data_IF_452573927421
#
_entry.id   IF_452573927421
#
_cell.length_a   1.000
_cell.length_b   1.000
_cell.length_c   1.000
_cell.angle_alpha   90.00
_cell.angle_beta   90.00
_cell.angle_gamma   90.00
#
_symmetry.space_group_name_H-M   'P 1'
#
loop_
_entity.id
_entity.type
_entity.pdbx_description
1 polymer ?
#
# COMPACT_ATOMS: atom_id res chain seq x y z
N UNK A 1 -16.13 8.28 -32.31
CA UNK A 1 -16.78 7.01 -32.40
C UNK A 1 -16.84 6.93 -30.58
N UNK A 2 -18.30 6.26 -30.28
CA UNK A 2 -18.31 6.31 -28.65
C UNK A 2 -17.59 5.00 -28.20
N UNK A 3 -16.68 5.02 -27.22
CA UNK A 3 -16.75 4.30 -26.28
C UNK A 3 -17.21 3.10 -25.75
N UNK A 4 -17.72 1.66 -25.99
CA UNK A 4 -18.13 0.55 -25.39
C UNK A 4 -18.18 0.89 -24.17
N UNK A 5 -19.13 0.36 -23.60
CA UNK A 5 -18.81 0.44 -21.87
C UNK A 5 -17.62 -0.99 -21.94
N UNK A 6 -16.46 -0.78 -21.25
CA UNK A 6 -15.37 -1.82 -21.11
C UNK A 6 -14.28 -1.15 -21.73
N UNK A 7 -14.32 -0.22 -22.74
CA UNK A 7 -13.27 -0.40 -23.79
C UNK A 7 -12.49 1.19 -23.20
N UNK A 8 -12.17 0.70 -21.86
CA UNK A 8 -11.50 1.94 -21.03
C UNK A 8 -9.96 1.93 -22.17
N UNK A 9 -9.22 3.06 -22.15
CA UNK A 9 -8.08 2.74 -22.51
C UNK A 9 -6.95 2.79 -21.32
N UNK A 10 -6.19 2.14 -21.35
CA UNK A 10 -4.78 1.64 -20.47
C UNK A 10 -4.73 3.69 -20.18
N UNK A 11 -4.14 4.33 -21.24
CA UNK A 11 -4.13 6.20 -20.77
C UNK A 11 -4.94 6.72 -20.25
N UNK A 12 -5.78 5.72 -19.60
CA UNK A 12 -6.86 7.01 -18.89
C UNK A 12 -7.07 6.30 -17.48
N UNK A 13 -6.37 4.73 -17.36
CA UNK A 13 -6.53 4.49 -15.85
C UNK A 13 -5.82 5.55 -14.44
N UNK A 14 -6.11 5.88 -13.76
CA UNK A 14 -5.68 6.59 -12.57
C UNK A 14 -6.41 5.79 -11.00
N UNK A 15 -6.62 5.06 -11.07
CA UNK A 15 -7.03 4.39 -9.73
C UNK A 15 -6.69 2.76 -10.04
N UNK A 16 -6.88 2.28 -8.78
CA UNK A 16 -7.17 0.34 -9.08
C UNK A 16 -7.58 0.28 -7.67
N UNK A 17 -8.25 -1.29 -7.50
CA UNK A 17 -8.46 -1.50 -6.24
C UNK A 17 -8.15 -3.29 -6.48
N UNK A 18 -7.78 -3.94 -5.45
CA UNK A 18 -7.49 -5.09 -4.98
C UNK A 18 -7.92 -5.58 -3.81
N UNK A 19 -8.89 -6.99 -4.06
CA UNK A 19 -8.79 -7.74 -2.64
C UNK A 19 -8.31 -8.84 -2.11
N UNK A 20 -7.69 -9.04 -1.37
CA UNK A 20 -7.18 -10.25 -0.90
C UNK A 20 -7.91 -10.94 1.04
N UNK A 21 -8.41 -11.95 0.77
CA UNK A 21 -8.48 -12.38 2.04
C UNK A 21 -6.83 -13.21 2.50
N UNK A 22 -7.00 -12.67 4.23
CA UNK A 22 -5.47 -12.90 4.60
C UNK A 22 -6.47 -13.52 6.13
N UNK A 23 -5.46 -14.91 6.26
CA UNK A 23 -5.99 -15.77 7.38
C UNK A 23 -5.27 -15.50 8.78
N UNK A 24 -5.93 -14.07 9.13
CA UNK A 24 -5.79 -13.45 10.74
C UNK A 24 -7.06 -12.85 11.29
N UNK A 25 -6.98 -13.00 12.40
CA UNK A 25 -8.28 -12.00 12.62
C UNK A 25 -7.94 -10.54 12.26
N UNK A 26 -8.91 -9.30 12.70
CA UNK A 26 -8.83 -8.47 11.53
C UNK A 26 -7.97 -7.01 12.50
N UNK A 27 -7.93 -7.11 13.96
CA UNK A 27 -7.48 -6.00 14.28
C UNK A 27 -5.81 -6.41 14.24
N UNK A 28 -5.38 -8.07 13.93
CA UNK A 28 -4.29 -8.51 13.79
C UNK A 28 -3.59 -7.82 11.96
N UNK A 29 -4.39 -7.79 11.47
CA UNK A 29 -4.27 -7.63 10.08
C UNK A 29 -3.73 -6.10 10.09
N UNK A 30 -5.13 -5.42 10.72
CA UNK A 30 -4.69 -3.72 10.61
C UNK A 30 -3.16 -3.39 11.56
N UNK A 31 -2.85 -3.72 12.49
CA UNK A 31 -1.84 -3.54 13.09
C UNK A 31 -0.57 -4.01 11.97
N UNK A 32 -0.69 -5.16 11.59
CA UNK A 32 0.36 -5.21 10.09
C UNK A 32 0.59 -4.17 9.62
N UNK A 33 -0.63 -3.45 9.49
CA UNK A 33 -0.22 -1.98 8.76
C UNK A 33 0.01 -0.95 9.33
N UNK A 34 0.34 -1.10 10.40
CA UNK A 34 0.84 0.52 11.14
C UNK A 34 2.00 -0.11 12.62
N UNK A 35 2.38 -1.21 12.29
CA UNK A 35 2.87 -1.78 13.00
C UNK A 35 4.88 -1.71 12.74
N UNK A 36 5.70 -0.75 12.52
CA UNK A 36 6.99 -1.31 11.66
C UNK A 36 7.31 -2.56 11.77
N UNK A 37 7.54 -3.29 12.65
CA UNK A 37 7.97 -4.79 13.51
C UNK A 37 7.16 -5.92 12.35
N UNK A 38 5.66 -5.47 11.92
CA UNK A 38 5.23 -6.16 11.23
C UNK A 38 5.25 -5.87 9.91
N UNK A 39 5.91 -4.41 9.64
CA UNK A 39 5.36 -3.78 8.16
C UNK A 39 6.55 -4.37 7.31
N UNK A 40 7.73 -4.59 8.09
CA UNK A 40 9.21 -4.99 7.55
C UNK A 40 9.15 -6.55 6.53
N UNK A 41 8.14 -6.89 7.02
CA UNK A 41 8.02 -8.76 6.41
C UNK A 41 7.03 -8.76 4.37
N UNK A 42 6.39 -7.79 4.58
CA UNK A 42 5.39 -7.56 3.82
C UNK A 42 5.36 -5.92 2.61
N UNK A 43 5.58 -5.04 3.67
CA UNK A 43 5.02 -3.48 2.81
C UNK A 43 5.96 -3.05 1.35
N UNK A 44 7.31 -3.56 1.40
CA UNK A 44 8.13 -3.54 0.22
C UNK A 44 7.65 -4.73 -0.16
N UNK A 45 7.38 -4.21 -1.83
CA UNK A 45 7.18 -5.62 -2.62
C UNK A 45 8.44 -6.83 -2.97
N UNK A 46 8.40 -7.48 -3.41
CA UNK A 46 9.34 -8.61 -3.93
C UNK A 46 10.64 -8.29 -4.80
N UNK A 47 11.74 -8.29 -4.38
CA UNK A 47 12.84 -7.54 -4.76
C UNK A 47 13.51 -6.15 -4.32
N UNK A 48 12.60 -5.73 -2.90
CA UNK A 48 13.15 -4.45 -2.40
C UNK A 48 13.06 -5.40 -0.66
N UNK A 49 13.90 -4.07 -0.01
CA UNK A 49 13.99 -4.40 1.34
C UNK A 49 13.74 -3.48 2.25
N UNK A 50 12.89 -3.04 2.62
CA UNK A 50 12.78 -2.09 4.02
C UNK A 50 13.75 -1.73 4.49
N UNK A 51 14.83 -0.52 4.74
CA UNK A 51 15.49 0.00 5.55
C UNK A 51 14.77 0.70 6.64
N UNK A 52 14.26 1.38 6.54
CA UNK A 52 13.52 1.76 7.78
C UNK A 52 12.14 2.27 7.77
N UNK A 53 11.42 2.95 8.98
CA UNK A 53 9.98 2.88 8.87
C UNK A 53 9.69 3.93 10.43
N UNK A 54 9.35 4.82 9.51
CA UNK A 54 9.02 6.07 10.64
C UNK A 54 7.50 6.02 10.93
N UNK A 55 6.60 5.82 11.59
CA UNK A 55 5.02 6.72 11.61
C UNK A 55 4.98 7.47 12.73
N UNK A 56 4.43 8.55 12.52
CA UNK A 56 3.32 9.25 13.36
C UNK A 56 2.10 8.85 13.46
N UNK A 57 1.36 8.07 13.93
CA UNK A 57 0.09 7.36 14.15
C UNK A 57 -0.85 8.16 14.42
N UNK A 58 -1.66 9.29 13.88
CA UNK A 58 -2.44 9.62 14.04
C UNK A 58 -3.14 10.60 12.97
N UNK A 59 -4.11 11.19 13.03
CA UNK A 59 -4.73 11.87 11.73
C UNK A 59 -4.06 12.83 11.56
N UNK A 60 -3.58 13.24 10.40
CA UNK A 60 -2.35 13.98 10.27
C UNK A 60 -1.13 14.12 10.08
N UNK A 61 -0.82 12.75 11.20
CA UNK A 61 0.57 12.70 11.34
C UNK A 61 1.26 11.95 9.83
N UNK A 62 2.87 12.28 9.72
CA UNK A 62 3.24 12.03 8.84
C UNK A 62 4.12 10.54 8.91
N UNK A 63 4.17 10.01 7.46
CA UNK A 63 4.59 8.66 7.94
C UNK A 63 5.73 8.68 6.51
N UNK A 64 6.65 7.71 6.90
CA UNK A 64 7.98 7.82 6.18
C UNK A 64 8.70 6.47 5.95
N UNK A 65 9.11 5.74 4.29
CA UNK A 65 9.64 4.63 4.92
C UNK A 65 10.49 4.53 3.42
N UNK A 66 11.61 3.99 3.90
CA UNK A 66 12.99 3.76 2.62
C UNK A 66 12.86 2.54 2.85
N UNK A 67 12.80 2.22 0.98
CA UNK A 67 13.07 0.70 0.70
C UNK A 67 14.43 0.71 -0.72
N UNK A 68 14.99 -0.46 -0.37
CA UNK A 68 16.22 -0.82 -1.20
C UNK A 68 15.82 -1.71 -2.15
N UNK A 69 16.28 -1.38 -3.84
CA UNK A 69 16.09 -2.41 -4.87
C UNK A 69 17.51 -4.12 -4.03
N UNK A 70 16.66 -5.15 -4.10
CA UNK A 70 17.87 -6.37 -4.04
C UNK A 70 18.95 -6.12 -5.29
N UNK A 71 18.79 -5.96 -5.88
CA UNK A 71 19.16 -6.32 -7.69
C UNK A 71 20.31 -4.99 -7.88
N UNK A 72 19.43 -3.84 -7.60
CA UNK A 72 20.16 -2.57 -8.22
C UNK A 72 21.33 -1.69 -6.91
N UNK A 73 20.28 -2.14 -5.65
CA UNK A 73 21.00 -1.01 -4.50
C UNK A 73 20.40 0.17 -4.76
N UNK A 74 19.56 0.59 -5.18
CA UNK A 74 18.69 1.96 -5.58
C UNK A 74 17.73 2.28 -4.19
N UNK A 75 18.01 3.21 -3.42
CA UNK A 75 17.09 3.59 -2.56
C UNK A 75 16.08 4.46 -2.66
N UNK A 76 14.84 3.84 -2.56
CA UNK A 76 13.84 5.19 -2.43
C UNK A 76 13.29 5.25 -1.33
N UNK A 77 12.42 6.23 -0.94
CA UNK A 77 11.71 6.79 -0.10
C UNK A 77 10.43 6.99 -0.44
N UNK A 78 9.45 6.24 0.24
CA UNK A 78 7.58 6.60 -0.11
C UNK A 78 7.27 7.57 1.47
N UNK A 79 6.32 8.55 1.48
CA UNK A 79 5.94 8.85 2.03
C UNK A 79 4.69 9.77 2.21
N UNK A 80 3.86 10.44 3.28
CA UNK A 80 2.87 10.73 3.42
C UNK A 80 2.40 11.43 4.51
N UNK A 81 1.09 11.14 4.50
CA UNK A 81 0.22 11.61 5.40
C UNK A 81 -1.32 10.99 6.18
N UNK A 82 -1.41 10.75 7.32
CA UNK A 82 -2.59 9.73 7.82
C UNK A 82 -3.93 10.65 7.72
N UNK A 83 -4.74 10.34 6.57
CA UNK A 83 -6.44 11.23 7.05
C UNK A 83 -6.96 10.69 7.82
N UNK A 84 -7.30 9.10 7.44
CA UNK A 84 -8.28 8.47 8.59
C UNK A 84 -7.28 7.54 9.41
N UNK A 85 -7.43 7.43 10.64
CA UNK A 85 -7.45 5.67 11.17
C UNK A 85 -8.63 5.74 12.20
N UNK A 86 -9.60 4.51 11.68
CA UNK A 86 -10.38 4.02 12.53
C UNK A 86 -10.09 2.18 12.30
N UNK A 87 -9.41 2.09 13.52
CA UNK A 87 -8.34 0.77 14.00
C UNK A 87 -10.09 0.03 14.56
N UNK A 88 -10.09 -1.36 14.42
CA UNK A 88 -9.51 -1.94 13.04
C UNK A 88 -10.40 -1.96 11.83
N UNK A 89 -10.96 -1.04 11.53
CA UNK A 89 -12.20 -1.32 10.43
C UNK A 89 -11.45 -0.65 8.70
N UNK A 90 -10.34 0.81 8.84
CA UNK A 90 -9.78 1.11 8.00
C UNK A 90 -8.97 2.32 8.55
N UNK A 91 -8.09 2.34 7.26
CA UNK A 91 -6.75 3.21 6.94
C UNK A 91 -6.84 3.97 6.13
N UNK A 92 -6.85 5.23 5.75
CA UNK A 92 -6.26 6.35 4.61
C UNK A 92 -5.40 7.23 4.89
N UNK A 93 -3.86 7.14 4.44
CA UNK A 93 -3.10 8.23 3.72
C UNK A 93 -2.95 8.20 2.78
N UNK A 94 -2.24 9.05 2.29
CA UNK A 94 -1.85 9.73 1.44
C UNK A 94 -0.15 9.23 0.64
N UNK A 95 0.35 8.98 -0.49
CA UNK A 95 1.28 8.19 -0.82
C UNK A 95 2.26 8.97 -2.11
N UNK A 96 3.54 8.91 -2.00
CA UNK A 96 4.34 10.09 -2.98
C UNK A 96 5.58 9.51 -2.11
N UNK A 97 6.70 9.99 -3.55
CA UNK A 97 8.14 9.32 -3.32
C UNK A 97 8.73 10.70 -3.38
N UNK A 98 10.15 10.64 -2.44
CA UNK A 98 10.39 11.60 -2.92
C UNK A 98 11.21 11.52 -3.73
N UNK A 99 11.77 12.76 -4.21
CA UNK A 99 12.76 12.88 -5.46
C UNK A 99 14.17 13.59 -5.04
N UNK A 100 14.93 13.47 -5.57
CA UNK A 100 16.41 13.66 -5.71
C UNK A 100 16.45 15.10 -5.24
N UNK A 101 15.96 15.62 -5.85
CA UNK A 101 15.46 17.38 -5.52
C UNK A 101 15.22 17.71 -4.15
N UNK A 102 14.46 16.79 -3.71
CA UNK A 102 13.80 17.15 -2.14
C UNK A 102 12.60 17.12 -2.07
N UNK A 103 12.05 16.95 -3.31
CA UNK A 103 10.67 17.75 -3.65
C UNK A 103 9.51 16.05 -3.52
N UNK A 104 8.60 16.10 -3.98
CA UNK A 104 7.84 15.03 -4.29
C UNK A 104 7.31 14.90 -5.12
N UNK A 105 6.49 13.59 -5.74
CA UNK A 105 5.72 13.08 -6.97
C UNK A 105 4.51 13.80 -6.27
N UNK A 106 3.49 13.48 -7.29
CA UNK A 106 2.09 13.83 -7.15
C UNK A 106 0.93 12.86 -6.19
N UNK A 107 0.85 13.41 -4.87
CA UNK A 107 0.61 12.62 -4.16
C UNK A 107 -0.73 11.60 -4.73
N UNK A 108 -1.14 10.69 -3.90
CA UNK A 108 -1.90 9.79 -4.66
C UNK A 108 -3.21 9.76 -3.14
N UNK A 109 -4.32 8.87 -3.16
CA UNK A 109 -5.21 8.55 -1.69
C UNK A 109 -5.10 6.63 -1.68
N UNK A 110 -4.70 6.30 -0.81
CA UNK A 110 -4.76 5.58 -0.51
C UNK A 110 -5.74 4.94 0.69
N UNK A 111 -6.68 4.40 0.47
CA UNK A 111 -7.86 3.41 1.29
C UNK A 111 -7.69 2.09 1.61
N UNK A 112 -7.45 1.73 2.58
CA UNK A 112 -7.30 -0.11 3.15
C UNK A 112 -8.69 0.03 4.25
N UNK A 113 -9.31 -1.20 3.71
CA UNK A 113 -10.88 -1.52 4.81
C UNK A 113 -10.23 -3.06 4.90
N UNK A 114 -10.57 -3.19 6.17
CA UNK A 114 -10.57 -4.76 6.67
C UNK A 114 -11.65 -5.21 7.47
N UNK A 115 -12.45 -6.20 6.34
CA UNK A 115 -13.75 -6.51 6.56
C UNK A 115 -13.20 -7.72 7.18
N UNK A 116 -14.32 -8.16 8.67
CA UNK A 116 -13.65 -9.67 9.09
C UNK A 116 -14.99 -10.63 8.32
N UNK A 117 -14.42 -11.65 8.26
CA UNK A 117 -14.69 -13.17 7.39
C UNK A 117 -14.32 -14.08 8.04
N UNK A 118 -15.07 -14.06 9.61
CA UNK A 118 -15.14 -15.46 10.70
C UNK A 118 -13.70 -14.75 10.89
N UNK A 119 -12.83 -16.18 11.08
CA UNK A 119 -11.59 -15.93 11.36
C UNK A 119 -10.47 -15.18 10.53
N UNK A 120 -11.23 -14.88 9.72
CA UNK A 120 -10.01 -14.46 8.49
C UNK A 120 -10.69 -12.92 8.49
N UNK A 121 -9.33 -12.26 7.43
CA UNK A 121 -10.21 -10.81 7.17
C UNK A 121 -10.18 -10.68 5.31
N UNK A 122 -10.88 -9.83 5.52
CA UNK A 122 -11.58 -9.58 3.23
C UNK A 122 -9.95 -8.42 3.99
N UNK A 123 -9.21 -7.68 3.04
CA UNK A 123 -8.33 -6.69 2.83
C UNK A 123 -8.67 -6.13 1.27
N UNK A 124 -9.53 -4.92 1.60
CA UNK A 124 -10.29 -3.98 0.40
C UNK A 124 -9.01 -2.77 0.16
N UNK A 125 -7.82 -2.72 -0.82
CA UNK A 125 -6.81 -1.78 -1.15
C UNK A 125 -7.39 -1.20 -2.61
N UNK A 126 -7.58 0.38 -2.31
CA UNK A 126 -7.51 1.63 -2.75
C UNK A 126 -6.22 2.37 -3.18
N UNK A 127 -6.12 2.47 -4.43
CA UNK A 127 -4.97 3.69 -4.70
C UNK A 127 -5.90 4.21 -5.71
N UNK A 128 -6.25 5.69 -5.36
CA UNK A 128 -6.49 6.75 -6.58
C UNK A 128 -5.62 7.91 -6.67
N UNK A 129 -5.80 8.76 -7.38
CA UNK A 129 -5.87 10.59 -7.93
C UNK A 129 -4.25 10.33 -9.04
N UNK A 130 -3.78 9.34 -9.51
CA UNK A 130 -2.70 9.31 -10.37
C UNK A 130 -2.32 9.87 -11.04
N UNK A 131 -1.30 10.89 -11.15
CA UNK A 131 -1.10 11.70 -11.99
C UNK A 131 -1.01 11.30 -13.60
N UNK A 132 -0.26 9.74 -14.07
CA UNK A 132 -0.09 9.20 -14.54
C UNK A 132 -0.86 8.06 -14.84
N UNK A 133 -0.94 7.15 -16.11
CA UNK A 133 -1.41 5.83 -16.27
C UNK A 133 -0.24 4.65 -15.95
N UNK A 134 0.54 5.07 -16.00
CA UNK A 134 1.62 4.46 -16.19
C UNK A 134 2.26 4.42 -14.33
N UNK A 135 2.06 5.55 -13.70
CA UNK A 135 2.64 5.22 -12.42
C UNK A 135 1.35 4.58 -11.57
N UNK A 136 0.15 4.57 -12.22
CA UNK A 136 -0.76 3.42 -11.58
C UNK A 136 -0.58 2.25 -12.13
N UNK A 137 -0.38 1.83 -13.08
CA UNK A 137 -0.27 0.80 -13.47
C UNK A 137 1.10 0.09 -12.45
N UNK A 138 2.29 0.70 -12.54
CA UNK A 138 3.80 0.67 -12.04
C UNK A 138 2.60 0.12 -10.41
N UNK A 139 1.91 1.02 -9.72
CA UNK A 139 1.79 1.04 -8.31
C UNK A 139 1.56 -0.11 -8.03
N UNK A 140 0.09 -0.61 -8.93
CA UNK A 140 -0.86 -1.38 -9.03
C UNK A 140 0.37 -2.85 -8.84
N UNK A 141 1.44 -3.00 -9.47
CA UNK A 141 2.22 -4.28 -10.26
C UNK A 141 2.85 -4.59 -8.08
N UNK A 142 2.91 -3.39 -7.75
CA UNK A 142 4.01 -3.31 -6.59
C UNK A 142 3.23 -3.71 -5.77
N UNK A 143 1.97 -3.15 -5.34
CA UNK A 143 0.92 -3.50 -4.21
C UNK A 143 0.62 -4.78 -4.18
N UNK A 144 0.19 -5.60 -5.89
CA UNK A 144 -0.40 -6.90 -5.85
C UNK A 144 1.26 -8.31 -5.06
N UNK A 145 2.00 -7.61 -5.28
CA UNK A 145 3.69 -8.35 -4.97
C UNK A 145 3.70 -8.10 -3.44
N UNK A 146 2.97 -7.02 -2.74
CA UNK A 146 2.84 -6.52 -1.35
C UNK A 146 2.05 -7.30 -0.61
N UNK A 147 0.84 -7.04 -1.10
CA UNK A 147 -0.36 -8.06 -0.52
C UNK A 147 -0.52 -9.60 -0.88
N UNK A 148 0.60 -10.10 -1.35
CA UNK A 148 0.73 -11.40 -1.85
C UNK A 148 1.97 -11.76 -0.65
N UNK A 149 2.47 -10.92 -0.74
CA UNK A 149 3.88 -11.34 1.06
C UNK A 149 2.72 -11.34 1.71
N UNK A 150 2.08 -10.09 2.35
CA UNK A 150 1.01 -10.05 3.25
C UNK A 150 0.25 -11.26 3.97
N UNK A 151 -0.38 -12.15 2.74
CA UNK A 151 -0.57 -12.86 2.58
C UNK A 151 0.01 -14.45 3.11
N UNK A 152 1.09 -14.26 2.11
CA UNK A 152 2.31 -15.37 3.18
C UNK A 152 2.94 -15.42 4.50
N UNK A 153 2.56 -14.15 5.34
CA UNK A 153 3.35 -13.68 6.18
C UNK A 153 2.24 -14.41 7.53
N UNK A 154 0.95 -14.21 7.01
CA UNK A 154 -0.16 -14.79 8.12
C UNK A 154 -0.18 -16.28 7.32
N UNK A 155 0.02 -17.00 6.27
CA UNK A 155 -0.19 -18.36 6.08
C UNK A 155 1.07 -19.07 6.70
N UNK A 156 2.57 -18.37 7.14
CA UNK A 156 3.49 -18.71 8.04
C UNK A 156 2.95 -19.09 9.16
N UNK A 157 1.71 -18.33 9.93
CA UNK A 157 1.88 -18.45 11.44
C UNK A 157 1.60 -17.41 11.74
N UNK A 158 2.79 -16.26 11.40
CA UNK A 158 3.36 -14.68 12.37
C UNK A 158 1.87 -14.48 12.78
N UNK A 159 2.50 -13.56 13.91
CA UNK A 159 1.24 -12.78 14.86
C UNK A 159 1.82 -11.90 15.27
#
# INVERSE_FOLDING_TARGET
MAARAGDVQLADVRDFALTRVVAAPRDLVFRSFVEPARMKYWWAPRGFTMLSCALDLREGGAWRMRIRSDESGAVQTELGVYREIRAPERLVFTHAWLRANGGMTHPTLVTVRFIERGEATEVGFQQEDFATARSCLSHEAGWTSSLELLTEYFDGGKS
#
